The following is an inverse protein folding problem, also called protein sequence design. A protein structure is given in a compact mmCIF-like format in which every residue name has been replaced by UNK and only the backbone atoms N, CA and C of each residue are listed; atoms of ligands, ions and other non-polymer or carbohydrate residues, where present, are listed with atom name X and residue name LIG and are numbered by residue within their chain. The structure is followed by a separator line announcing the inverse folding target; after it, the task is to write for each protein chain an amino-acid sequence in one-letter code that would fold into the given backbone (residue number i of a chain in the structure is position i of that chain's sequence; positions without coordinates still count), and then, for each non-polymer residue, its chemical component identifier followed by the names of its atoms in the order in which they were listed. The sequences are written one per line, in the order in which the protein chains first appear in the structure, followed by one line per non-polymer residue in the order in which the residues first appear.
data_IF_581418880075
#
_entry.id   IF_581418880075
#
_cell.length_a   1.000
_cell.length_b   1.000
_cell.length_c   1.000
_cell.angle_alpha   90.00
_cell.angle_beta   90.00
_cell.angle_gamma   90.00
#
_symmetry.space_group_name_H-M   'P 1'
#
loop_
_entity.id
_entity.type
_entity.pdbx_description
1 polymer ?
#
# COMPACT_ATOMS: atom_id res chain seq x y z
N UNK A 1 74.51 -17.32 -25.33
CA UNK A 1 75.06 -15.83 -25.20
C UNK A 1 73.94 -14.99 -26.32
N UNK A 2 72.92 -14.76 -25.63
CA UNK A 2 72.44 -14.02 -26.55
C UNK A 2 72.88 -12.25 -25.70
N UNK A 3 73.37 -11.04 -26.39
CA UNK A 3 73.87 -10.30 -25.99
C UNK A 3 72.76 -9.76 -24.76
N UNK A 4 73.76 -9.19 -24.00
CA UNK A 4 72.55 -8.78 -22.54
C UNK A 4 72.40 -6.95 -22.85
N UNK A 5 72.11 -6.73 -24.14
CA UNK A 5 72.23 -5.52 -24.90
C UNK A 5 70.61 -5.54 -25.58
N UNK A 6 70.68 -6.68 -25.95
CA UNK A 6 69.26 -7.13 -26.81
C UNK A 6 68.45 -7.33 -26.05
N UNK A 7 68.71 -8.11 -24.76
CA UNK A 7 67.61 -8.38 -23.28
C UNK A 7 67.30 -6.67 -23.18
N UNK A 8 68.41 -5.59 -22.77
CA UNK A 8 67.91 -4.62 -22.54
C UNK A 8 66.85 -3.57 -23.32
N UNK A 9 67.48 -4.00 -24.64
CA UNK A 9 66.43 -3.46 -25.69
C UNK A 9 65.14 -3.71 -25.65
N UNK A 10 64.79 -4.92 -25.40
CA UNK A 10 63.33 -5.65 -25.23
C UNK A 10 62.82 -5.47 -23.98
N UNK A 11 63.35 -5.41 -23.27
CA UNK A 11 62.55 -4.65 -22.14
C UNK A 11 62.10 -3.68 -21.96
N UNK A 12 62.34 -2.29 -22.59
CA UNK A 12 61.68 -0.91 -22.42
C UNK A 12 61.37 -1.04 -24.20
N UNK A 13 60.16 -2.10 -24.81
CA UNK A 13 59.30 -1.92 -26.11
C UNK A 13 58.56 -0.34 -26.05
N UNK A 14 57.77 -0.35 -24.54
CA UNK A 14 57.24 1.53 -25.33
C UNK A 14 57.35 1.91 -23.83
N UNK A 15 58.38 3.12 -24.25
CA UNK A 15 58.49 4.53 -23.47
C UNK A 15 57.34 5.52 -24.03
N UNK A 16 56.13 5.68 -23.34
CA UNK A 16 55.13 6.54 -23.17
C UNK A 16 55.58 8.01 -22.84
N UNK A 17 56.59 8.42 -22.59
CA UNK A 17 57.23 9.67 -22.05
C UNK A 17 56.28 10.16 -21.25
N UNK A 18 57.11 11.17 -20.07
CA UNK A 18 56.28 12.23 -19.74
C UNK A 18 54.96 12.60 -20.29
N UNK A 19 53.47 12.91 -19.63
CA UNK A 19 53.57 12.41 -18.40
C UNK A 19 52.03 11.13 -19.06
N UNK A 20 52.60 10.43 -19.91
CA UNK A 20 51.62 9.66 -20.73
C UNK A 20 52.04 8.06 -19.82
N UNK A 21 53.10 8.09 -19.71
CA UNK A 21 54.22 6.92 -18.35
C UNK A 21 52.98 6.72 -17.27
N UNK A 22 53.00 8.11 -16.39
CA UNK A 22 51.89 8.23 -14.87
C UNK A 22 50.69 8.15 -15.40
N UNK A 23 49.87 8.47 -16.52
CA UNK A 23 48.70 8.01 -16.39
C UNK A 23 48.38 6.81 -16.74
N UNK A 24 49.15 5.90 -17.11
CA UNK A 24 49.39 4.40 -17.71
C UNK A 24 49.46 3.54 -16.82
N UNK A 25 50.11 3.82 -15.63
CA UNK A 25 50.58 3.33 -14.51
C UNK A 25 49.29 3.54 -13.09
N UNK A 26 48.45 4.62 -13.50
CA UNK A 26 47.30 5.04 -12.59
C UNK A 26 46.08 4.46 -13.18
N UNK A 27 46.33 3.77 -14.57
CA UNK A 27 44.60 3.50 -14.94
C UNK A 27 44.22 2.11 -14.36
N UNK A 28 44.89 0.98 -13.65
CA UNK A 28 44.62 0.09 -13.00
C UNK A 28 43.88 -0.08 -12.01
N UNK A 29 44.19 1.45 -11.09
CA UNK A 29 43.70 1.64 -10.01
C UNK A 29 42.62 2.56 -10.32
N UNK A 30 42.24 3.72 -10.97
CA UNK A 30 41.45 4.68 -11.36
C UNK A 30 39.96 4.08 -11.97
N UNK A 31 40.46 2.98 -12.64
CA UNK A 31 39.01 2.31 -13.51
C UNK A 31 38.43 1.88 -12.97
N UNK A 32 38.87 0.96 -11.64
CA UNK A 32 37.91 0.08 -10.95
C UNK A 32 37.04 0.90 -9.58
N UNK A 33 37.73 1.97 -9.46
CA UNK A 33 37.12 2.93 -8.48
C UNK A 33 36.19 4.17 -9.32
N UNK A 34 35.96 4.42 -10.52
CA UNK A 34 35.52 4.92 -11.69
C UNK A 34 33.89 4.21 -11.85
N UNK A 35 34.49 2.72 -12.28
CA UNK A 35 33.05 1.94 -12.10
C UNK A 35 32.33 1.51 -10.93
N UNK A 36 32.89 1.32 -10.17
CA UNK A 36 32.13 0.86 -8.40
C UNK A 36 31.77 2.46 -8.21
N UNK A 37 31.97 3.64 -8.85
CA UNK A 37 31.93 4.77 -7.97
C UNK A 37 30.48 4.46 -9.08
N UNK A 38 30.19 4.67 -10.30
CA UNK A 38 29.37 4.81 -11.34
C UNK A 38 27.34 3.44 -10.49
N UNK A 39 28.58 2.28 -10.67
CA UNK A 39 27.59 1.18 -10.13
C UNK A 39 26.53 1.88 -8.93
N UNK A 40 27.26 2.08 -7.74
CA UNK A 40 26.88 2.89 -6.63
C UNK A 40 26.04 3.74 -6.64
N UNK A 41 26.08 5.25 -7.59
CA UNK A 41 25.44 6.00 -7.92
C UNK A 41 24.49 6.08 -8.98
N UNK A 42 24.15 4.92 -9.73
CA UNK A 42 22.97 4.57 -10.24
C UNK A 42 22.29 3.58 -9.62
N UNK A 43 23.06 2.44 -8.22
CA UNK A 43 22.04 1.73 -7.76
C UNK A 43 21.09 2.53 -6.65
N UNK A 44 21.64 3.74 -6.51
CA UNK A 44 20.95 5.03 -5.35
C UNK A 44 19.42 5.18 -5.98
N UNK A 45 19.15 4.77 -7.12
CA UNK A 45 18.00 4.92 -7.70
C UNK A 45 16.68 4.26 -7.39
N UNK A 46 16.97 2.51 -6.98
CA UNK A 46 16.47 2.09 -5.98
C UNK A 46 15.92 1.49 -5.05
N UNK A 47 16.81 2.41 -4.39
CA UNK A 47 16.72 2.83 -2.69
C UNK A 47 15.62 3.66 -2.44
N UNK A 48 14.96 3.39 -1.33
CA UNK A 48 14.16 3.76 -0.47
C UNK A 48 14.54 4.96 -0.13
N UNK A 49 13.79 6.67 -0.19
CA UNK A 49 14.81 7.75 0.20
C UNK A 49 15.30 7.41 1.52
N UNK A 50 14.59 6.82 2.24
CA UNK A 50 14.60 7.03 3.97
C UNK A 50 15.94 6.34 4.92
N UNK A 51 16.49 5.71 3.89
CA UNK A 51 17.35 4.25 4.36
C UNK A 51 18.80 5.20 4.59
N UNK A 52 19.63 5.04 6.34
CA UNK A 52 20.79 5.47 5.72
C UNK A 52 21.78 4.60 5.32
N UNK A 53 21.28 3.38 5.19
CA UNK A 53 22.30 2.34 3.84
C UNK A 53 22.57 3.66 2.69
N UNK A 54 21.38 4.13 2.14
CA UNK A 54 21.03 4.84 0.76
C UNK A 54 22.53 6.01 1.22
N UNK A 55 22.63 6.91 2.21
CA UNK A 55 23.30 7.82 2.22
C UNK A 55 24.62 7.19 2.06
N UNK A 56 25.25 5.85 3.01
CA UNK A 56 26.20 5.67 3.03
C UNK A 56 27.04 5.19 1.11
N UNK A 57 25.85 4.39 0.70
CA UNK A 57 26.42 4.14 -0.33
C UNK A 57 26.63 5.33 -1.38
N UNK A 58 25.89 6.20 -1.13
CA UNK A 58 26.25 7.71 -2.22
C UNK A 58 27.23 8.22 -1.94
N UNK A 59 27.51 8.60 -0.44
CA UNK A 59 28.58 8.75 0.27
C UNK A 59 30.00 8.11 -0.21
N UNK A 60 29.81 6.76 -0.38
CA UNK A 60 30.72 5.66 -0.38
C UNK A 60 31.53 6.20 -2.15
N UNK A 61 29.62 6.28 -2.98
CA UNK A 61 30.14 6.35 -4.34
C UNK A 61 30.68 7.84 -4.78
N UNK A 62 30.90 8.58 -4.09
CA UNK A 62 30.99 9.85 -4.49
C UNK A 62 32.40 10.36 -3.84
N UNK A 63 32.96 9.66 -2.69
CA UNK A 63 34.39 9.38 -2.33
C UNK A 63 35.07 8.71 -3.14
N UNK A 64 34.82 7.14 -4.13
CA UNK A 64 35.68 6.50 -4.75
C UNK A 64 35.86 7.53 -5.79
N UNK A 65 34.20 8.31 -6.54
CA UNK A 65 34.87 8.87 -7.77
C UNK A 65 35.80 10.10 -7.59
N UNK A 66 35.96 11.58 -6.37
CA UNK A 66 36.39 11.91 -6.02
C UNK A 66 38.14 11.53 -5.84
N UNK A 67 38.03 10.48 -5.24
CA UNK A 67 39.34 9.65 -5.59
C UNK A 67 40.03 9.53 -6.27
N UNK A 68 39.56 8.64 -7.91
CA UNK A 68 39.72 8.57 -8.98
C UNK A 68 39.84 9.53 -9.31
N UNK A 69 39.43 10.87 -9.42
CA UNK A 69 39.70 12.16 -10.22
C UNK A 69 40.96 12.65 -9.64
N UNK A 70 41.07 13.01 -8.45
CA UNK A 70 42.06 13.59 -7.88
C UNK A 70 43.29 12.61 -8.24
N UNK A 71 43.38 11.22 -8.18
CA UNK A 71 44.74 10.55 -8.67
C UNK A 71 44.74 10.57 -10.21
N UNK A 72 43.72 10.73 -10.91
CA UNK A 72 43.99 10.98 -12.62
C UNK A 72 44.04 12.42 -12.71
N UNK A 73 43.91 13.29 -11.92
CA UNK A 73 44.18 14.57 -12.34
C UNK A 73 45.87 15.33 -11.47
N UNK A 74 46.17 14.54 -10.77
CA UNK A 74 47.60 14.60 -10.19
C UNK A 74 48.17 13.64 -11.46
N UNK A 75 48.44 12.47 -11.67
CA UNK A 75 49.07 11.74 -12.67
C UNK A 75 49.01 12.84 -13.86
N UNK A 76 48.05 13.16 -14.46
CA UNK A 76 48.21 14.15 -15.55
C UNK A 76 48.42 15.38 -15.30
N UNK A 77 48.63 16.46 -14.66
CA UNK A 77 49.08 17.59 -14.16
C UNK A 77 50.14 17.38 -13.14
N UNK A 78 50.39 16.59 -12.99
CA UNK A 78 52.22 16.10 -11.44
C UNK A 78 53.20 17.00 -12.22
N UNK A 79 53.17 17.21 -13.21
CA UNK A 79 54.74 17.22 -13.61
C UNK A 79 54.88 19.03 -14.31
N UNK A 80 53.40 19.52 -14.94
CA UNK A 80 53.49 20.97 -15.91
C UNK A 80 52.41 21.61 -14.99
N UNK A 81 51.53 21.87 -14.49
CA UNK A 81 50.69 22.85 -13.73
C UNK A 81 50.70 23.61 -12.99
N UNK A 82 51.84 24.10 -12.17
CA UNK A 82 51.87 25.62 -11.69
C UNK A 82 53.11 25.79 -11.95
N UNK A 83 53.71 26.99 -12.81
CA UNK A 83 55.42 27.17 -13.16
C UNK A 83 56.35 27.19 -12.02
N UNK A 84 57.44 27.19 -13.16
CA UNK A 84 58.76 27.69 -12.20
C UNK A 84 59.07 26.45 -11.50
N UNK A 85 60.22 25.60 -12.12
CA UNK A 85 61.10 24.51 -11.74
C UNK A 85 60.74 24.28 -10.16
N UNK A 86 60.69 25.49 -9.29
CA UNK A 86 60.28 25.86 -8.06
C UNK A 86 59.61 25.94 -7.21
N UNK A 87 58.39 25.19 -7.77
CA UNK A 87 56.80 25.42 -7.19
C UNK A 87 56.46 24.07 -7.49
N UNK A 88 57.30 23.50 -7.92
CA UNK A 88 57.10 21.84 -8.01
C UNK A 88 56.22 21.38 -6.98
N UNK A 89 55.46 21.01 -6.45
CA UNK A 89 54.55 20.43 -5.04
C UNK A 89 55.94 19.20 -4.69
N UNK A 90 56.46 19.87 -3.66
CA UNK A 90 58.00 18.84 -3.20
C UNK A 90 57.45 17.45 -2.61
N UNK A 91 56.40 16.97 -2.90
CA UNK A 91 55.93 15.63 -2.51
C UNK A 91 55.60 15.06 -4.01
N UNK A 92 55.86 15.15 -5.04
CA UNK A 92 55.79 14.38 -6.50
C UNK A 92 56.41 13.22 -6.54
N UNK A 93 57.77 13.29 -6.59
CA UNK A 93 58.97 12.44 -6.76
C UNK A 93 58.59 11.39 -5.86
N UNK A 94 58.49 11.62 -4.28
CA UNK A 94 58.31 10.55 -3.27
C UNK A 94 56.98 9.79 -3.34
N UNK A 95 55.64 10.73 -4.39
CA UNK A 95 54.47 9.88 -4.35
C UNK A 95 54.57 9.18 -5.48
N UNK A 96 55.54 9.28 -6.36
CA UNK A 96 55.27 8.28 -7.59
C UNK A 96 56.33 7.73 -6.90
N UNK A 97 57.21 7.71 -6.57
CA UNK A 97 58.33 6.57 -5.88
C UNK A 97 57.61 5.36 -4.77
N UNK A 98 56.65 6.13 -3.96
CA UNK A 98 55.49 5.32 -3.44
C UNK A 98 54.78 4.37 -4.09
N UNK A 99 53.91 5.13 -5.03
CA UNK A 99 52.93 4.33 -6.03
C UNK A 99 53.21 3.48 -6.85
N UNK A 100 54.67 3.34 -7.61
CA UNK A 100 55.20 2.48 -8.12
C UNK A 100 56.05 1.54 -7.04
N UNK A 101 56.23 1.85 -6.07
CA UNK A 101 56.88 1.15 -4.85
C UNK A 101 55.73 0.05 -5.00
N UNK A 102 54.17 0.54 -4.52
CA UNK A 102 52.85 0.19 -4.67
C UNK A 102 52.62 -1.07 -5.70
N UNK A 103 52.90 -0.07 -6.96
CA UNK A 103 53.05 -1.14 -8.45
C UNK A 103 53.68 -2.60 -8.06
N UNK A 104 54.91 -2.11 -7.90
CA UNK A 104 55.98 -3.25 -7.70
C UNK A 104 55.73 -3.69 -7.01
N UNK A 105 55.28 -3.68 -5.95
CA UNK A 105 54.70 -5.03 -4.73
C UNK A 105 53.56 -5.31 -5.07
N UNK A 106 52.22 -5.15 -5.70
CA UNK A 106 51.74 -5.75 -6.01
C UNK A 106 51.75 -6.10 -7.50
N UNK A 107 52.64 -5.75 -8.57
CA UNK A 107 52.12 -6.32 -10.22
C UNK A 107 53.86 -7.06 -10.29
N UNK A 108 55.03 -6.48 -9.55
CA UNK A 108 56.03 -7.08 -9.64
C UNK A 108 56.36 -8.59 -9.42
N UNK A 109 55.61 -9.09 -8.74
CA UNK A 109 54.88 -10.79 -8.75
C UNK A 109 54.04 -11.57 -8.98
N UNK A 110 54.18 -12.47 -9.84
CA UNK A 110 52.69 -13.03 -10.47
C UNK A 110 51.45 -13.49 -9.40
N UNK A 111 51.94 -13.91 -7.73
CA UNK A 111 51.60 -13.81 -6.66
C UNK A 111 50.83 -12.53 -5.96
N UNK A 112 51.26 -11.41 -5.81
CA UNK A 112 50.89 -10.51 -5.81
C UNK A 112 50.33 -10.15 -6.94
N UNK A 113 49.83 -10.01 -7.79
CA UNK A 113 49.02 -9.60 -9.03
C UNK A 113 47.65 -10.55 -8.79
N UNK A 114 47.93 -12.05 -8.83
CA UNK A 114 46.88 -12.83 -8.50
C UNK A 114 46.46 -13.01 -7.33
N UNK A 115 46.77 -12.27 -6.24
CA UNK A 115 46.34 -11.76 -4.60
C UNK A 115 45.24 -10.68 -4.88
N UNK A 116 45.39 -10.10 -5.79
CA UNK A 116 44.85 -8.55 -6.11
C UNK A 116 43.56 -8.57 -6.64
N UNK A 117 43.84 -9.64 -8.08
CA UNK A 117 42.66 -9.97 -8.61
C UNK A 117 41.85 -11.03 -7.56
N UNK A 118 41.82 -11.82 -6.86
CA UNK A 118 41.39 -12.57 -5.71
C UNK A 118 40.48 -11.54 -5.02
N UNK A 119 41.04 -10.57 -4.01
CA UNK A 119 40.98 -9.43 -2.85
C UNK A 119 40.04 -9.08 -4.29
N UNK A 120 40.08 -8.17 -5.56
CA UNK A 120 39.27 -7.03 -5.71
C UNK A 120 38.27 -7.96 -5.97
N UNK A 121 37.68 -9.21 -6.47
CA UNK A 121 36.51 -10.27 -7.17
C UNK A 121 35.69 -10.79 -6.34
N UNK A 122 36.51 -10.82 -5.04
CA UNK A 122 35.92 -11.04 -3.35
C UNK A 122 35.16 -10.03 -2.88
N UNK A 123 35.93 -8.08 -3.12
CA UNK A 123 34.94 -7.37 -3.20
C UNK A 123 34.48 -7.09 -3.74
N UNK A 124 34.29 -7.16 -5.25
CA UNK A 124 33.57 -7.06 -5.71
C UNK A 124 32.23 -8.02 -5.56
N UNK A 125 32.41 -9.29 -5.45
CA UNK A 125 31.53 -10.51 -4.70
C UNK A 125 30.51 -10.01 -3.52
N UNK A 126 30.93 -9.39 -2.32
CA UNK A 126 30.44 -8.91 -1.55
C UNK A 126 29.79 -7.96 -1.55
N UNK A 127 30.10 -6.88 -2.13
CA UNK A 127 29.42 -5.60 -2.75
C UNK A 127 28.27 -6.15 -3.20
N UNK A 128 28.54 -7.28 -4.43
CA UNK A 128 26.96 -7.47 -5.10
C UNK A 128 26.52 -8.04 -4.51
N UNK A 129 26.74 -9.29 -3.49
CA UNK A 129 25.63 -9.62 -2.71
C UNK A 129 25.25 -8.66 -1.34
N UNK A 130 25.65 -7.39 -0.90
CA UNK A 130 25.43 -6.49 -0.23
C UNK A 130 24.43 -5.50 -0.52
N UNK A 131 24.67 -5.27 -1.75
CA UNK A 131 24.30 -3.75 -2.74
C UNK A 131 23.90 -4.23 -3.49
N UNK A 132 23.89 -5.35 -4.88
CA UNK A 132 23.15 -5.38 -5.91
C UNK A 132 21.65 -6.79 -5.65
N UNK A 133 22.44 -7.54 -4.83
CA UNK A 133 20.62 -8.29 -4.33
C UNK A 133 20.21 -7.62 -2.68
N UNK A 134 19.13 -6.95 -3.39
CA UNK A 134 18.29 -6.53 -1.94
C UNK A 134 17.96 -7.72 -1.72
N UNK A 135 16.97 -7.86 -0.40
CA UNK A 135 16.36 -8.78 0.40
C UNK A 135 15.17 -8.66 -0.29
N UNK A 136 14.58 -9.47 -1.80
CA UNK A 136 13.83 -9.19 -2.32
C UNK A 136 12.91 -8.00 -2.92
N UNK A 137 13.28 -7.65 -4.18
CA UNK A 137 12.82 -6.60 -4.74
C UNK A 137 11.46 -6.57 -4.99
N UNK A 138 10.11 -7.54 -4.58
CA UNK A 138 9.10 -7.48 -4.90
C UNK A 138 8.81 -6.94 -3.62
N UNK A 139 9.29 -7.01 -2.12
CA UNK A 139 8.39 -7.03 -1.10
C UNK A 139 8.67 -5.15 -0.72
N UNK A 140 9.63 -4.30 -1.16
CA UNK A 140 9.78 -3.34 -1.30
C UNK A 140 8.22 -2.39 -1.78
N UNK A 141 8.17 -2.89 -3.32
CA UNK A 141 6.36 -2.37 -3.94
C UNK A 141 5.25 -2.59 -3.34
N UNK A 142 5.25 -4.16 -2.55
CA UNK A 142 4.22 -4.30 -1.76
C UNK A 142 4.19 -3.94 -0.61
N UNK A 143 5.26 -3.49 0.49
CA UNK A 143 5.05 -2.57 1.46
C UNK A 143 4.78 -1.41 1.13
N UNK A 144 5.25 -0.44 0.29
CA UNK A 144 4.55 1.00 -0.06
C UNK A 144 3.52 0.62 -0.70
N UNK A 145 2.47 -0.10 -1.38
CA UNK A 145 1.24 -0.75 -1.57
C UNK A 145 0.53 -1.04 -1.02
N UNK A 146 1.21 -2.21 0.03
CA UNK A 146 0.17 -2.53 1.58
C UNK A 146 0.14 -0.70 2.56
N UNK A 147 1.20 0.43 2.42
CA UNK A 147 1.04 1.15 3.17
C UNK A 147 0.07 2.55 2.63
N UNK A 148 0.14 2.36 1.35
CA UNK A 148 -1.17 3.14 0.63
C UNK A 148 -2.48 2.64 0.80
N UNK A 149 -2.43 1.22 0.75
CA UNK A 149 -3.78 0.45 1.13
C UNK A 149 -4.44 0.34 2.77
N UNK A 150 -3.47 0.80 3.66
CA UNK A 150 -3.61 1.04 5.17
C UNK A 150 -4.21 2.46 5.03
N UNK A 151 -3.50 3.24 4.86
CA UNK A 151 -4.19 5.00 4.85
C UNK A 151 -5.24 5.21 4.30
N UNK A 152 -5.46 4.43 2.73
CA UNK A 152 -6.73 4.47 2.39
C UNK A 152 -8.03 3.86 3.25
N UNK A 153 -7.73 3.19 3.85
CA UNK A 153 -8.35 2.22 4.67
C UNK A 153 -9.29 3.15 5.73
N UNK A 154 -8.02 3.67 6.32
CA UNK A 154 -8.16 4.65 7.38
C UNK A 154 -8.94 6.18 7.01
N UNK A 155 -9.21 6.56 5.65
CA UNK A 155 -9.55 7.51 5.28
C UNK A 155 -11.38 7.13 4.69
N UNK A 156 -11.24 5.97 4.41
CA UNK A 156 -12.84 5.18 4.32
C UNK A 156 -13.12 4.96 5.90
N UNK A 157 -12.93 4.83 6.88
CA UNK A 157 -13.26 4.77 8.15
C UNK A 157 -13.51 5.73 8.37
N UNK A 158 -12.98 6.80 8.42
CA UNK A 158 -13.11 8.17 9.12
C UNK A 158 -14.94 8.85 8.28
N UNK A 159 -14.56 8.62 6.79
CA UNK A 159 -15.98 8.83 6.18
C UNK A 159 -16.96 8.17 6.34
N UNK A 160 -16.82 6.55 6.95
CA UNK A 160 -18.15 5.89 7.01
C UNK A 160 -18.58 6.36 8.28
N UNK A 161 -17.27 6.46 9.36
CA UNK A 161 -18.04 7.90 10.68
C UNK A 161 -18.60 8.53 10.52
N UNK A 162 -18.10 9.68 9.64
CA UNK A 162 -18.93 11.02 9.24
C UNK A 162 -20.35 10.59 8.79
N UNK A 163 -20.44 9.34 7.80
CA UNK A 163 -21.91 9.24 7.36
C UNK A 163 -22.91 8.81 8.17
N UNK A 164 -22.75 7.78 9.32
CA UNK A 164 -22.83 7.27 10.54
C UNK A 164 -23.56 8.58 10.91
N UNK A 165 -22.78 9.33 11.38
CA UNK A 165 -23.35 10.92 12.40
C UNK A 165 -23.98 11.75 11.64
N UNK A 166 -24.49 11.98 10.34
CA UNK A 166 -25.05 12.65 9.01
C UNK A 166 -26.19 11.80 9.48
N UNK A 167 -26.37 10.22 9.08
CA UNK A 167 -27.48 9.63 9.38
C UNK A 167 -28.50 9.33 10.55
N UNK A 168 -27.50 9.65 11.60
CA UNK A 168 -28.46 9.65 12.86
C UNK A 168 -28.83 10.87 13.28
N UNK A 169 -28.22 11.75 12.40
CA UNK A 169 -28.98 12.99 12.77
C UNK A 169 -30.11 13.20 12.04
N UNK A 170 -29.99 12.72 10.61
CA UNK A 170 -31.36 12.71 9.47
C UNK A 170 -32.34 11.57 10.43
N UNK A 171 -32.26 10.78 11.37
CA UNK A 171 -33.29 9.87 11.90
C UNK A 171 -33.71 10.90 12.71
N UNK A 172 -33.31 11.43 14.00
CA UNK A 172 -33.22 12.58 14.82
C UNK A 172 -34.35 13.66 14.13
N UNK A 173 -34.27 14.29 13.44
CA UNK A 173 -34.91 15.11 12.32
C UNK A 173 -36.00 14.41 12.03
N UNK A 174 -36.48 13.46 11.22
CA UNK A 174 -37.33 12.75 10.64
C UNK A 174 -38.19 12.39 12.11
N UNK A 175 -37.67 11.53 13.01
CA UNK A 175 -38.69 11.54 14.57
C UNK A 175 -39.38 12.94 15.08
N UNK A 176 -38.47 14.22 14.29
CA UNK A 176 -39.31 15.53 14.66
C UNK A 176 -40.22 15.76 14.05
N UNK A 177 -40.37 15.62 12.86
CA UNK A 177 -40.88 15.92 11.94
C UNK A 177 -42.15 15.07 12.30
N UNK A 178 -41.73 13.42 12.36
CA UNK A 178 -43.32 12.85 12.50
C UNK A 178 -43.67 13.29 14.03
N UNK A 179 -43.29 13.65 15.08
CA UNK A 179 -44.19 14.00 16.25
C UNK A 179 -44.93 15.49 15.69
N UNK A 180 -44.33 16.51 15.24
CA UNK A 180 -44.90 17.36 14.98
C UNK A 180 -46.37 17.08 13.94
N UNK A 181 -45.77 16.18 12.86
CA UNK A 181 -47.46 15.72 12.13
C UNK A 181 -48.12 15.37 12.72
N UNK A 182 -47.96 14.05 13.91
CA UNK A 182 -48.65 13.77 14.52
C UNK A 182 -50.11 14.99 15.75
N UNK A 183 -48.79 15.90 15.77
CA UNK A 183 -50.05 16.81 16.93
C UNK A 183 -50.65 18.03 15.84
N UNK A 184 -50.32 18.23 14.49
CA UNK A 184 -51.03 18.94 13.36
C UNK A 184 -52.32 18.00 13.12
N UNK A 185 -52.22 16.74 13.28
CA UNK A 185 -53.47 15.66 12.54
C UNK A 185 -54.20 15.83 13.75
N UNK A 186 -53.57 15.83 15.45
CA UNK A 186 -55.13 16.09 16.55
C UNK A 186 -55.21 16.87 16.89
N UNK A 187 -54.68 18.52 16.31
CA UNK A 187 -55.04 19.76 16.15
C UNK A 187 -56.27 19.61 14.98
N UNK A 188 -56.09 18.98 13.86
CA UNK A 188 -57.17 19.16 12.84
C UNK A 188 -58.54 18.79 12.96
N UNK A 189 -57.99 17.02 14.15
CA UNK A 189 -59.67 16.54 14.43
C UNK A 189 -60.06 17.04 15.24
N UNK A 190 -59.63 17.89 16.29
CA UNK A 190 -59.94 18.82 16.98
C UNK A 190 -60.51 19.84 16.51
N UNK A 191 -60.14 20.38 15.45
CA UNK A 191 -60.87 21.21 14.25
C UNK A 191 -61.91 21.11 13.93
N UNK A 192 -61.96 19.83 13.10
CA UNK A 192 -63.23 18.99 12.44
C UNK A 192 -64.42 18.53 13.57
N UNK A 193 -63.94 18.58 15.18
CA UNK A 193 -65.00 17.94 15.76
C UNK A 193 -65.58 19.18 15.89
N UNK A 194 -65.23 20.18 16.68
CA UNK A 194 -65.71 21.78 16.38
C UNK A 194 -66.33 22.03 15.22
N UNK A 195 -66.10 22.12 14.34
CA UNK A 195 -66.86 22.04 13.03
C UNK A 195 -68.01 21.68 13.44
N UNK A 196 -68.44 20.10 13.25
CA UNK A 196 -69.16 19.42 13.33
C UNK A 196 -70.40 19.52 14.26
N UNK A 197 -69.91 20.40 15.83
CA UNK A 197 -70.77 20.34 16.64
C UNK A 197 -71.33 21.74 16.62
N UNK A 198 -70.43 22.87 15.83
CA UNK A 198 -71.53 23.46 15.03
C UNK A 198 -72.64 23.70 14.17
N UNK A 199 -71.97 22.72 13.28
CA UNK A 199 -72.97 22.47 11.93
C UNK A 199 -74.23 22.16 12.46
N UNK A 200 -73.99 21.24 13.71
CA UNK A 200 -75.50 20.28 14.37
C UNK A 200 -75.86 21.72 15.39
N UNK A 201 -75.10 22.08 15.88
CA UNK A 201 -76.20 23.56 16.83
C UNK A 201 -76.71 24.37 15.80
N UNK A 202 -76.32 24.77 14.43
CA UNK A 202 -76.66 25.71 13.36
C UNK A 202 -77.79 24.75 13.05
N UNK A 203 -77.77 23.50 12.63
CA UNK A 203 -78.95 22.82 11.94
C UNK A 203 -80.39 22.44 12.88
N UNK A 204 -79.91 22.34 14.31
CA UNK A 204 -81.07 22.39 15.49
C UNK A 204 -81.59 23.66 15.74
N UNK A 205 -80.72 25.20 15.61
CA UNK A 205 -81.37 26.67 15.60
C UNK A 205 -82.31 26.27 14.50
N UNK A 206 -81.91 26.25 13.12
CA UNK A 206 -83.15 25.75 11.92
C UNK A 206 -83.84 25.11 11.87
N UNK A 207 -83.99 23.96 12.90
CA UNK A 207 -85.42 23.17 13.43
C UNK A 207 -85.93 24.24 13.76
N UNK A 208 -85.57 24.34 15.13
CA UNK A 208 -86.44 25.32 15.76
C UNK A 208 -87.39 26.42 15.24
N UNK A 209 -86.89 26.92 13.96
CA UNK A 209 -87.50 27.96 13.42
C UNK A 209 -89.10 27.69 12.83
N UNK A 210 -89.01 26.53 12.69
CA UNK A 210 -90.81 25.57 12.17
C UNK A 210 -91.55 25.91 12.74
N UNK A 211 -91.50 26.00 14.17
CA UNK A 211 -93.05 27.34 14.46
C UNK A 211 -93.31 28.66 15.23
N UNK A 212 -94.16 29.31 14.19
CA UNK A 212 -94.50 30.97 14.40
C UNK A 212 -94.55 31.35 15.88
N UNK A 213 -93.73 31.77 16.71
CA UNK A 213 -94.13 33.06 17.65
C UNK A 213 -93.06 33.78 18.36
N UNK A 214 -92.61 35.02 17.54
CA UNK A 214 -92.47 35.95 19.05
C UNK A 214 -91.95 35.86 20.00
N UNK A 215 -90.26 37.05 19.76
CA UNK A 215 -89.41 36.84 20.95
C UNK A 215 -88.27 36.15 20.61
N UNK A 216 -87.33 35.97 19.68
CA UNK A 216 -85.80 35.50 20.29
C UNK A 216 -85.13 37.31 20.34
N UNK A 217 -84.95 37.21 22.08
CA UNK A 217 -84.09 38.55 22.69
C UNK A 217 -83.08 38.80 21.32
N UNK A 218 -82.98 40.25 21.14
CA UNK A 218 -82.12 40.79 20.46
C UNK A 218 -80.49 40.53 20.99
N UNK A 219 -79.90 40.19 22.10
CA UNK A 219 -79.07 39.99 22.38
C UNK A 219 -78.83 38.35 21.90
N UNK A 220 -79.18 37.24 21.55
CA UNK A 220 -78.55 35.89 21.33
C UNK A 220 -78.18 36.23 20.10
N UNK A 221 -78.95 37.33 19.02
CA UNK A 221 -78.35 37.37 17.60
C UNK A 221 -77.11 38.45 17.55
N UNK A 222 -77.02 39.25 18.69
CA UNK A 222 -76.00 39.95 18.48
C UNK A 222 -74.74 39.00 19.01
N UNK A 223 -74.67 38.02 19.98
CA UNK A 223 -73.85 36.97 20.38
C UNK A 223 -73.29 36.09 19.01
N UNK A 224 -74.31 35.55 18.81
CA UNK A 224 -74.49 34.79 17.18
C UNK A 224 -73.17 35.11 15.88
N UNK A 225 -73.61 36.66 15.51
CA UNK A 225 -73.10 37.20 14.69
C UNK A 225 -71.77 37.97 15.30
N UNK A 226 -71.27 37.83 16.56
CA UNK A 226 -70.17 38.03 17.06
C UNK A 226 -69.25 36.75 16.76
N UNK A 227 -69.85 35.49 17.19
CA UNK A 227 -69.20 34.13 17.04
C UNK A 227 -69.01 34.17 15.54
N UNK A 228 -70.05 34.06 14.58
CA UNK A 228 -69.46 33.93 13.31
C UNK A 228 -68.87 34.94 12.56
N UNK A 229 -68.19 36.27 13.19
CA UNK A 229 -67.25 37.21 12.14
C UNK A 229 -66.09 36.91 13.15
N UNK A 230 -66.26 36.47 14.46
CA UNK A 230 -64.49 35.66 15.05
C UNK A 230 -64.48 34.42 14.17
N UNK A 231 -64.97 33.58 14.29
CA UNK A 231 -65.04 32.35 12.88
C UNK A 231 -64.24 32.47 11.95
N UNK A 232 -64.89 33.81 10.95
CA UNK A 232 -64.54 34.02 9.71
C UNK A 232 -62.89 34.71 9.74
N UNK A 233 -62.62 35.46 11.07
CA UNK A 233 -61.65 35.68 11.32
C UNK A 233 -60.58 34.69 11.20
N UNK A 234 -60.84 33.95 11.70
CA UNK A 234 -59.80 32.28 12.77
C UNK A 234 -59.73 31.86 11.13
N UNK A 235 -60.85 31.20 10.18
CA UNK A 235 -60.82 31.29 9.00
C UNK A 235 -59.67 31.89 7.80
N UNK A 236 -60.06 33.22 8.08
CA UNK A 236 -59.23 33.74 7.15
C UNK A 236 -57.56 33.62 7.68
N UNK A 237 -57.55 33.66 9.10
CA UNK A 237 -56.15 33.79 9.81
C UNK A 237 -55.28 32.37 9.11
N UNK A 238 -56.39 31.09 9.16
CA UNK A 238 -55.86 29.65 8.64
C UNK A 238 -55.57 29.55 7.50
N UNK A 239 -56.34 30.84 6.59
CA UNK A 239 -56.41 30.62 4.73
C UNK A 239 -55.04 31.29 4.47
N UNK A 240 -54.51 32.72 5.09
CA UNK A 240 -53.03 33.29 5.49
C UNK A 240 -51.93 32.28 5.52
N UNK A 241 -52.11 31.48 6.45
CA UNK A 241 -51.47 30.66 6.92
C UNK A 241 -51.09 29.59 6.13
N UNK A 242 -51.94 28.72 5.84
CA UNK A 242 -51.72 28.19 4.74
C UNK A 242 -51.06 28.34 3.51
N UNK A 243 -51.87 29.67 2.99
CA UNK A 243 -50.69 30.21 1.82
C UNK A 243 -48.98 30.79 2.11
N UNK A 244 -48.50 31.09 3.41
CA UNK A 244 -47.36 30.81 4.01
C UNK A 244 -46.69 29.58 3.93
N UNK A 245 -47.35 28.69 4.14
CA UNK A 245 -47.00 26.54 4.07
C UNK A 245 -46.37 26.82 2.82
N UNK A 246 -47.17 26.87 2.18
CA UNK A 246 -47.41 26.77 0.16
C UNK A 246 -46.00 27.42 0.09
N UNK A 247 -45.63 28.66 0.51
CA UNK A 247 -44.48 29.66 -0.04
C UNK A 247 -43.63 28.61 0.43
N UNK A 248 -43.74 27.94 1.70
CA UNK A 248 -42.34 27.64 2.73
C UNK A 248 -42.21 25.90 1.69
N UNK A 249 -43.09 25.36 1.43
CA UNK A 249 -42.95 24.07 0.76
C UNK A 249 -42.39 24.47 -0.58
N UNK A 250 -42.62 25.39 -1.42
CA UNK A 250 -42.05 25.70 -2.86
C UNK A 250 -40.79 26.71 -2.00
N UNK A 251 -40.29 26.96 -1.42
CA UNK A 251 -38.47 27.10 -0.87
C UNK A 251 -38.22 26.16 -0.80
N UNK A 252 -38.60 25.20 0.16
CA UNK A 252 -38.00 23.36 0.05
C UNK A 252 -37.40 22.79 -1.16
N UNK A 253 -38.74 23.42 -1.90
CA UNK A 253 -38.70 22.47 -3.21
C UNK A 253 -37.90 22.87 -4.40
N UNK A 254 -37.27 24.27 -4.11
CA UNK A 254 -36.33 25.37 -4.86
C UNK A 254 -34.80 24.67 -4.30
N UNK A 255 -34.69 24.43 -3.04
CA UNK A 255 -33.35 24.05 -2.29
C UNK A 255 -33.45 22.64 -2.49
N UNK A 256 -33.93 21.56 -2.70
CA UNK A 256 -33.79 20.24 -2.99
C UNK A 256 -33.36 20.49 -4.48
N UNK A 257 -34.04 20.75 -5.22
CA UNK A 257 -33.48 21.35 -6.97
C UNK A 257 -32.36 21.46 -6.85
N UNK A 258 -31.64 22.99 -6.17
CA UNK A 258 -30.23 23.09 -5.73
C UNK A 258 -28.94 22.12 -5.11
N UNK A 259 -30.02 21.83 -4.45
CA UNK A 259 -29.09 20.55 -3.52
C UNK A 259 -28.56 19.07 -4.62
N UNK A 260 -30.10 19.13 -5.34
CA UNK A 260 -29.90 17.67 -6.63
C UNK A 260 -28.81 18.24 -7.85
N UNK A 261 -28.97 19.67 -8.07
CA UNK A 261 -27.78 19.86 -9.08
C UNK A 261 -26.58 20.13 -8.44
N UNK A 262 -26.40 20.82 -6.97
CA UNK A 262 -25.06 20.62 -6.45
C UNK A 262 -24.42 18.94 -6.42
N UNK A 263 -25.50 17.94 -6.04
CA UNK A 263 -25.25 16.49 -6.02
C UNK A 263 -24.55 16.11 -7.45
N UNK A 264 -25.73 16.78 -8.58
CA UNK A 264 -25.47 16.09 -10.25
C UNK A 264 -24.11 16.66 -10.46
N UNK A 265 -23.58 18.29 -10.04
CA UNK A 265 -22.95 18.88 -10.49
C UNK A 265 -21.29 18.03 -9.75
N UNK A 266 -21.04 17.96 -8.57
CA UNK A 266 -20.16 17.20 -7.26
C UNK A 266 -20.05 15.67 -8.36
N UNK A 267 -21.29 15.14 -8.63
CA UNK A 267 -20.54 13.49 -9.62
C UNK A 267 -20.55 13.99 -10.75
N UNK A 268 -20.34 15.17 -11.11
CA UNK A 268 -19.92 15.28 -12.52
C UNK A 268 -18.36 16.14 -12.61
N UNK A 269 -17.86 16.79 -11.04
CA UNK A 269 -17.05 17.26 -10.88
C UNK A 269 -15.93 16.55 -10.24
N UNK A 270 -16.24 15.20 -10.11
CA UNK A 270 -15.53 14.19 -9.49
C UNK A 270 -14.33 13.33 -9.97
N UNK A 271 -14.62 14.07 -11.47
CA UNK A 271 -13.36 13.47 -12.88
C UNK A 271 -12.42 15.44 -12.51
N UNK A 272 -11.51 15.08 -11.32
CA UNK A 272 -10.61 15.84 -11.19
C UNK A 272 -9.91 16.43 -12.85
N UNK A 273 -10.21 17.68 -13.11
CA UNK A 273 -9.20 18.46 -14.16
C UNK A 273 -7.92 18.06 -13.68
N UNK A 274 -6.73 18.06 -13.98
CA UNK A 274 -5.38 17.69 -13.63
C UNK A 274 -5.04 18.40 -14.45
N UNK A 275 -4.08 19.15 -14.63
CA UNK A 275 -3.51 20.33 -16.00
C UNK A 275 -2.44 19.08 -16.25
N UNK A 276 -2.66 18.46 -17.70
CA UNK A 276 -1.85 18.27 -18.47
C UNK A 276 -2.24 16.61 -18.42
N UNK A 277 -3.32 15.97 -19.32
CA UNK A 277 -2.55 14.99 -20.27
C UNK A 277 -4.10 14.41 -20.82
N UNK A 278 -3.56 13.54 -22.21
CA UNK A 278 -4.92 13.84 -23.01
C UNK A 278 -6.15 12.55 -23.24
N UNK A 279 -7.53 12.75 -23.47
CA UNK A 279 -8.57 11.42 -22.76
C UNK A 279 -8.14 11.00 -22.81
N UNK A 280 -8.82 10.23 -21.95
CA UNK A 280 -8.80 8.75 -21.87
C UNK A 280 -9.87 8.11 -22.02
N UNK A 281 -9.98 7.31 -23.28
CA UNK A 281 -10.70 6.81 -24.39
C UNK A 281 -11.46 5.49 -24.03
N UNK A 282 -12.47 5.24 -23.93
CA UNK A 282 -14.09 4.22 -23.71
C UNK A 282 -12.99 2.36 -23.70
N UNK A 283 -11.75 2.82 -24.58
CA UNK A 283 -11.02 1.70 -24.48
C UNK A 283 -10.05 1.18 -22.98
N UNK A 284 -10.06 2.45 -22.13
CA UNK A 284 -9.07 2.39 -20.86
C UNK A 284 -10.07 1.85 -19.94
N UNK A 285 -11.42 2.30 -19.82
CA UNK A 285 -12.46 2.48 -18.94
C UNK A 285 -12.63 0.64 -19.34
N UNK A 286 -12.75 0.26 -20.73
CA UNK A 286 -13.00 -1.29 -20.74
C UNK A 286 -12.02 -2.36 -20.52
N UNK A 287 -10.66 -2.09 -20.53
CA UNK A 287 -9.04 -2.55 -20.31
C UNK A 287 -9.25 -2.83 -18.38
N UNK A 288 -9.77 -1.78 -17.85
CA UNK A 288 -9.72 -1.88 -16.24
C UNK A 288 -10.95 -2.16 -15.92
N UNK A 289 -11.96 -2.83 -16.40
CA UNK A 289 -12.72 -3.71 -16.20
C UNK A 289 -12.65 -4.77 -16.55
N UNK A 290 -11.93 -5.17 -17.50
CA UNK A 290 -11.27 -6.69 -17.84
C UNK A 290 -10.28 -6.69 -16.84
N UNK A 291 -9.49 -6.04 -16.35
CA UNK A 291 -8.04 -6.11 -15.55
C UNK A 291 -8.70 -6.81 -13.90
N UNK A 292 -10.13 -5.20 -13.63
CA UNK A 292 -10.80 -6.17 -12.43
C UNK A 292 -11.51 -7.66 -12.49
N UNK A 293 -12.09 -7.65 -13.41
CA UNK A 293 -12.32 -9.02 -13.92
C UNK A 293 -11.58 -10.14 -13.67
N UNK A 294 -10.31 -9.65 -14.15
CA UNK A 294 -9.21 -11.16 -14.33
C UNK A 294 -8.51 -11.00 -12.85
N UNK A 295 -8.59 -10.10 -12.33
CA UNK A 295 -8.08 -9.65 -10.28
C UNK A 295 -9.09 -10.66 -9.82
N UNK A 296 -10.00 -10.63 -10.11
CA UNK A 296 -11.75 -10.94 -9.16
C UNK A 296 -11.41 -12.53 -9.60
N UNK A 297 -11.13 -12.82 -10.36
CA UNK A 297 -10.94 -14.77 -11.11
C UNK A 297 -10.11 -15.21 -10.38
N UNK A 298 -8.66 -14.30 -10.39
CA UNK A 298 -7.49 -14.89 -10.16
C UNK A 298 -7.68 -15.23 -8.71
N UNK A 299 -8.39 -14.23 -7.87
CA UNK A 299 -8.59 -14.57 -6.45
C UNK A 299 -9.61 -15.81 -6.31
N UNK A 300 -10.37 -15.92 -6.40
CA UNK A 300 -11.16 -17.57 -6.35
C UNK A 300 -10.19 -18.19 -6.69
N UNK A 301 -9.54 -18.09 -7.60
CA UNK A 301 -8.50 -19.31 -8.09
C UNK A 301 -7.57 -19.89 -7.11
N UNK A 302 -7.37 -18.23 -6.18
CA UNK A 302 -6.36 -18.87 -4.95
C UNK A 302 -7.26 -18.72 -4.10
N UNK A 303 -8.45 -18.79 -3.75
CA UNK A 303 -9.25 -19.31 -2.45
C UNK A 303 -9.65 -20.86 -3.13
N UNK A 304 -9.38 -20.98 -3.61
CA UNK A 304 -10.18 -22.63 -4.50
C UNK A 304 -8.49 -23.11 -4.12
N UNK A 305 -7.57 -22.70 -4.40
CA UNK A 305 -6.28 -23.53 -4.28
C UNK A 305 -5.85 -23.27 -2.72
N UNK A 306 -6.40 -22.44 -1.72
CA UNK A 306 -5.94 -22.62 -0.44
C UNK A 306 -6.95 -23.24 0.33
N UNK A 307 -8.50 -23.97 -0.16
CA UNK A 307 -9.35 -24.64 0.44
C UNK A 307 -8.48 -26.32 -0.24
N UNK A 308 -8.24 -26.40 -1.73
CA UNK A 308 -7.74 -27.66 -1.61
C UNK A 308 -5.97 -28.25 -1.08
N UNK A 309 -5.33 -26.54 -0.54
CA UNK A 309 -4.15 -26.86 0.14
C UNK A 309 -4.91 -27.78 1.55
N UNK A 310 -5.57 -26.81 2.09
CA UNK A 310 -6.16 -27.40 3.28
C UNK A 310 -6.45 -28.99 3.80
N UNK A 311 -7.51 -29.20 2.78
CA UNK A 311 -7.76 -30.35 2.72
C UNK A 311 -6.75 -31.48 2.88
N UNK A 312 -5.70 -31.41 1.47
CA UNK A 312 -4.47 -31.89 1.34
C UNK A 312 -3.92 -32.21 2.85
N UNK A 313 -3.46 -30.77 3.27
CA UNK A 313 -3.35 -30.63 4.60
C UNK A 313 -3.64 -31.81 5.76
N UNK A 314 -5.17 -31.45 6.03
CA UNK A 314 -5.53 -32.44 6.81
C UNK A 314 -5.38 -34.04 6.66
N UNK A 315 -5.54 -34.02 5.00
CA UNK A 315 -5.55 -35.99 4.99
C UNK A 315 -4.01 -36.47 5.12
N UNK A 316 -2.96 -34.89 4.78
CA UNK A 316 -1.09 -35.47 5.16
C UNK A 316 -1.44 -35.71 6.75
N UNK A 317 -1.87 -35.03 7.45
CA UNK A 317 -1.85 -34.91 9.18
C UNK A 317 -2.60 -36.71 9.56
N UNK A 318 -3.95 -36.89 8.99
CA UNK A 318 -4.27 -38.13 9.15
C UNK A 318 -3.66 -39.03 8.83
N UNK A 319 -2.84 -39.38 7.71
CA UNK A 319 -1.48 -40.49 6.75
C UNK A 319 -0.43 -40.07 8.05
N UNK A 320 -0.05 -39.63 8.53
CA UNK A 320 0.91 -39.32 9.93
C UNK A 320 0.90 -39.84 10.78
N UNK A 321 -0.71 -39.46 11.70
CA UNK A 321 -1.45 -40.19 12.72
C UNK A 321 -1.32 -41.74 12.43
N UNK A 322 -2.01 -42.11 11.46
CA UNK A 322 -1.93 -43.47 10.85
C UNK A 322 -0.33 -44.35 10.95
N UNK A 323 0.74 -43.57 10.54
CA UNK A 323 1.56 -44.29 10.41
C UNK A 323 2.64 -43.99 11.63
N UNK A 324 2.29 -43.06 12.66
CA UNK A 324 2.46 -43.20 14.23
C UNK A 324 1.81 -44.31 14.90
N UNK A 325 0.54 -44.34 14.62
CA UNK A 325 0.33 -46.13 15.14
C UNK A 325 0.77 -47.02 14.71
N UNK A 326 1.46 -47.29 13.46
CA UNK A 326 1.97 -48.47 12.47
C UNK A 326 3.39 -48.45 12.99
N UNK A 327 3.85 -47.12 13.37
CA UNK A 327 5.33 -47.27 14.04
C UNK A 327 5.38 -47.94 15.57
N UNK A 328 4.14 -47.71 16.63
CA UNK A 328 4.21 -48.47 17.42
C UNK A 328 3.69 -49.79 17.57
N UNK A 329 3.06 -50.50 16.79
CA UNK A 329 2.22 -51.85 16.25
C UNK A 329 4.08 -52.51 15.63
N UNK A 330 4.57 -51.89 14.75
CA UNK A 330 5.44 -52.42 14.15
C UNK A 330 6.98 -53.62 15.21
N UNK A 331 7.49 -54.47 14.87
CA UNK A 331 8.16 -55.41 15.60
C UNK A 331 9.76 -54.15 15.57
N UNK A 332 9.85 -53.17 15.19
CA UNK A 332 10.93 -52.59 15.34
C UNK A 332 11.34 -52.23 17.32
N UNK A 333 12.91 -52.10 17.17
CA UNK A 333 13.38 -51.93 19.00
C UNK A 333 12.83 -50.43 19.29
N UNK A 334 12.52 -50.73 20.65
CA UNK A 334 11.90 -49.40 21.54
C UNK A 334 12.63 -47.86 21.45
N UNK A 335 14.05 -47.97 20.98
CA UNK A 335 14.91 -47.25 20.56
C UNK A 335 14.59 -46.64 19.18
N UNK A 336 14.50 -47.48 17.96
CA UNK A 336 13.68 -47.52 16.69
C UNK A 336 12.56 -46.49 16.90
N UNK A 337 12.09 -47.19 17.55
CA UNK A 337 10.36 -46.48 17.26
C UNK A 337 10.49 -45.04 18.08
N UNK A 338 11.02 -44.77 19.26
CA UNK A 338 10.51 -43.67 19.68
C UNK A 338 11.72 -42.95 18.50
N UNK A 339 12.63 -43.36 18.20
CA UNK A 339 13.15 -41.96 16.96
C UNK A 339 12.58 -41.24 15.61
N UNK A 340 11.73 -42.93 15.04
CA UNK A 340 10.88 -42.65 14.07
C UNK A 340 9.31 -41.88 14.53
N UNK A 341 9.07 -41.84 15.48
CA UNK A 341 7.66 -41.41 16.15
C UNK A 341 8.13 -39.84 16.46
N UNK A 342 9.05 -39.53 17.19
CA UNK A 342 9.20 -37.80 17.33
C UNK A 342 9.95 -37.32 15.64
N UNK A 343 10.15 -37.77 14.52
CA UNK A 343 10.44 -37.42 13.25
C UNK A 343 9.26 -37.43 12.66
N UNK A 344 7.98 -37.83 12.84
CA UNK A 344 6.80 -37.77 12.41
C UNK A 344 6.16 -37.32 12.88
N UNK A 345 5.79 -36.94 14.29
CA UNK A 345 5.21 -35.96 15.12
C UNK A 345 6.09 -34.15 14.80
N UNK A 346 7.51 -34.38 14.97
CA UNK A 346 7.90 -33.49 14.14
C UNK A 346 7.94 -32.83 12.82
N UNK A 347 7.62 -33.73 11.79
CA UNK A 347 6.70 -33.36 10.32
C UNK A 347 5.29 -32.63 10.29
N UNK A 348 4.46 -34.01 11.33
CA UNK A 348 3.26 -33.32 11.58
C UNK A 348 3.03 -31.98 12.02
N UNK A 349 4.08 -31.28 12.80
CA UNK A 349 3.97 -29.94 13.65
C UNK A 349 4.36 -28.72 12.85
N UNK A 350 5.40 -29.26 11.90
CA UNK A 350 5.83 -28.67 10.24
C UNK A 350 4.73 -28.33 9.24
N UNK A 351 4.01 -29.48 8.97
CA UNK A 351 2.73 -29.27 8.33
C UNK A 351 2.16 -28.51 8.42
N UNK A 352 1.33 -28.29 9.99
CA UNK A 352 0.27 -28.04 10.47
C UNK A 352 0.79 -26.14 10.65
N UNK A 353 1.53 -25.76 10.71
CA UNK A 353 2.30 -24.73 10.72
C UNK A 353 2.25 -23.95 9.31
N UNK A 354 2.52 -24.88 8.36
CA UNK A 354 2.56 -24.35 6.86
C UNK A 354 0.40 -23.91 6.51
N UNK A 355 0.06 -24.74 7.43
CA UNK A 355 -1.75 -25.07 6.49
C UNK A 355 -2.23 -23.93 7.57
N UNK A 356 -1.77 -22.94 8.58
CA UNK A 356 -2.59 -22.15 9.76
C UNK A 356 -3.02 -20.86 8.26
N UNK A 357 -4.13 -20.57 9.18
CA UNK A 357 -4.85 -19.29 8.45
C UNK A 357 -3.18 -17.97 8.58
N UNK A 358 -3.90 -16.91 7.75
CA UNK A 358 -3.13 -16.03 7.02
C UNK A 358 -2.79 -14.83 8.46
N UNK A 359 -3.71 -15.40 9.48
CA UNK A 359 -3.36 -14.69 10.31
C UNK A 359 -2.49 -14.53 11.58
N UNK A 360 -2.09 -15.71 11.77
CA UNK A 360 -1.00 -15.73 13.17
C UNK A 360 0.63 -16.05 12.80
N UNK A 361 1.34 -15.47 11.11
CA UNK A 361 2.54 -16.08 11.19
C UNK A 361 3.22 -14.55 11.56
N UNK A 362 4.80 -15.22 11.87
CA UNK A 362 5.43 -14.11 12.67
C UNK A 362 6.37 -14.05 11.08
N UNK A 363 6.28 -12.75 11.38
CA UNK A 363 7.35 -11.88 10.01
C UNK A 363 8.37 -12.30 9.77
N UNK A 364 8.99 -13.68 10.42
CA UNK A 364 10.45 -14.60 9.83
C UNK A 364 10.39 -15.70 9.46
N UNK A 365 9.43 -15.99 9.07
CA UNK A 365 9.13 -17.76 8.70
C UNK A 365 9.30 -17.49 7.42
N UNK A 366 9.89 -18.62 6.99
CA UNK A 366 10.14 -19.13 5.49
C UNK A 366 9.18 -19.41 4.92
N UNK A 367 8.72 -19.00 3.81
CA UNK A 367 8.08 -19.25 2.82
C UNK A 367 8.79 -20.75 1.70
N UNK A 368 8.26 -21.55 2.57
CA UNK A 368 8.36 -23.03 1.85
C UNK A 368 7.45 -22.82 0.95
N UNK A 369 7.37 -23.20 -0.56
CA UNK A 369 6.41 -23.62 -1.38
C UNK A 369 5.73 -24.78 -0.80
N UNK A 370 4.08 -24.49 -0.27
CA UNK A 370 3.59 -25.51 0.29
C UNK A 370 3.84 -27.05 -0.82
N UNK A 371 3.55 -27.33 -1.94
CA UNK A 371 3.90 -28.43 -3.03
C UNK A 371 5.46 -28.96 -2.61
N UNK A 372 6.12 -27.65 -2.41
CA UNK A 372 7.33 -28.77 -2.57
C UNK A 372 7.73 -29.59 -0.56
N UNK A 373 7.21 -28.63 0.17
CA UNK A 373 6.87 -29.22 1.48
C UNK A 373 6.16 -30.63 1.62
N UNK A 374 5.23 -30.45 0.92
CA UNK A 374 4.36 -31.33 0.74
C UNK A 374 4.94 -33.17 0.28
N UNK A 375 5.50 -33.00 -0.73
CA UNK A 375 5.96 -33.48 -1.76
C UNK A 375 7.53 -34.12 -0.60
N UNK A 376 8.52 -33.65 0.21
CA UNK A 376 9.42 -33.87 0.87
C UNK A 376 8.48 -34.88 1.70
N UNK A 377 7.52 -34.38 2.41
CA UNK A 377 6.82 -35.42 3.35
C UNK A 377 6.60 -36.20 2.87
N UNK A 378 5.66 -36.72 1.64
CA UNK A 378 5.52 -37.95 1.11
C UNK A 378 6.72 -38.56 0.95
N UNK A 379 7.66 -38.61 0.58
CA UNK A 379 9.39 -39.03 0.26
C UNK A 379 9.65 -39.74 1.44
N UNK A 380 9.51 -38.76 3.09
CA UNK A 380 9.93 -39.18 4.32
C UNK A 380 8.74 -40.42 4.36
N UNK A 381 7.71 -40.55 4.29
CA UNK A 381 6.37 -40.85 4.92
C UNK A 381 6.83 -42.30 4.06
N UNK A 382 6.86 -42.61 2.91
CA UNK A 382 7.47 -43.85 2.24
C UNK A 382 8.51 -44.12 2.62
N UNK A 383 9.42 -43.53 2.72
CA UNK A 383 11.07 -44.01 3.17
C UNK A 383 10.46 -44.38 4.75
N UNK A 384 10.14 -44.21 5.91
CA UNK A 384 9.58 -45.04 7.04
C UNK A 384 9.04 -46.13 6.64
N UNK A 385 7.61 -46.01 6.12
CA UNK A 385 6.70 -47.10 5.79
C UNK A 385 7.36 -48.44 4.94
N UNK A 386 8.62 -48.00 4.25
CA UNK A 386 9.58 -49.19 3.94
C UNK A 386 10.34 -50.01 5.27
N UNK A 387 10.51 -48.74 6.34
CA UNK A 387 11.49 -49.36 7.24
C UNK A 387 10.34 -50.59 8.29
N UNK A 388 8.73 -50.17 8.23
CA UNK A 388 8.24 -50.81 9.08
C UNK A 388 7.87 -51.88 8.84
N UNK A 389 7.61 -52.33 7.51
CA UNK A 389 7.24 -53.51 6.66
C UNK A 389 8.20 -54.61 6.60
N UNK A 390 9.77 -54.14 6.83
CA UNK A 390 10.77 -55.03 7.34
C UNK A 390 10.69 -55.29 8.69
#
# INVERSE_FOLDING_TARGET
MLDSDVLNEIHTLIDFGFPMGDIVAVIPYVFPLLLLSIILLLYQRYMIPDEIRRNLLVFIGIFSFTIATLLLLYSAFGAMWWGLDELTFGSWYPFIAALQGLTNLIFGSVFGSLAYIIGIGIGFFVLANLVIAPPDPDFVGLRAELKEAEDNIKELESDVKSLAEEKNKLEAENKKLNEFLSEREESLKKLQTQVESLTTEVESLKSEEGEPVEKVPLEQLETLRMELDQARSEAEAAKTQEQELLETVSRKDQTISTLQSELAEAKSTKTPDSEATPPVSDEVVKSLKEQLQSCKEKLENYARRAETATEVSDSVISDLVHLISQIESSQLDASSKEVLTDLVEGLGRSVGRVSGPPGEKEKDEPKIEMIGAVMMVHEIVDGVKKLTRK
#
